data_IF_686155371914
#
_entry.id   IF_686155371914
#
_cell.length_a   1.000
_cell.length_b   1.000
_cell.length_c   1.000
_cell.angle_alpha   90.00
_cell.angle_beta   90.00
_cell.angle_gamma   90.00
#
_symmetry.space_group_name_H-M   'P 1'
#
loop_
_entity.id
_entity.type
_entity.pdbx_description
1 polymer ?
#
# COMPACT_ATOMS: atom_id res chain seq x y z
N UNK A 1 -3.84 -3.36 -14.17
CA UNK A 1 -2.90 -2.56 -13.81
C UNK A 1 -2.67 -1.52 -12.94
N UNK A 2 -2.21 -1.25 -12.28
CA UNK A 2 -2.75 0.50 -11.57
C UNK A 2 -2.09 0.71 -12.46
N UNK A 3 -2.32 2.43 -13.20
CA UNK A 3 -1.28 3.05 -14.03
C UNK A 3 -1.22 4.45 -13.16
N UNK A 4 -0.32 5.05 -13.67
CA UNK A 4 -0.15 6.38 -12.95
C UNK A 4 0.19 6.69 -11.68
N UNK A 5 1.31 5.81 -11.27
CA UNK A 5 1.64 5.53 -10.11
C UNK A 5 3.51 5.93 -10.14
N UNK A 6 4.11 6.25 -8.99
CA UNK A 6 5.46 6.27 -8.63
C UNK A 6 6.41 7.45 -9.01
N UNK A 7 7.81 7.47 -9.36
CA UNK A 7 8.08 9.11 -9.52
C UNK A 7 8.07 9.10 -11.04
N UNK A 8 7.18 8.29 -11.97
CA UNK A 8 7.36 8.79 -13.14
C UNK A 8 5.97 9.47 -13.55
N UNK A 9 5.03 9.84 -12.56
CA UNK A 9 4.07 11.05 -12.52
C UNK A 9 4.02 11.99 -12.04
N UNK A 10 5.79 12.73 -11.48
CA UNK A 10 5.64 14.07 -11.12
C UNK A 10 5.53 14.91 -12.15
N UNK A 11 4.99 15.76 -12.03
CA UNK A 11 5.22 16.78 -12.96
C UNK A 11 6.08 17.48 -13.50
N UNK A 12 6.30 17.47 -15.01
CA UNK A 12 7.69 17.93 -15.90
C UNK A 12 7.97 19.84 -15.15
N UNK A 13 6.60 20.55 -15.53
CA UNK A 13 6.48 21.88 -15.04
C UNK A 13 5.86 21.92 -14.16
N UNK A 14 6.66 22.33 -13.53
CA UNK A 14 6.20 22.91 -12.11
C UNK A 14 5.97 24.21 -11.89
N UNK A 15 5.24 25.53 -11.24
CA UNK A 15 5.14 26.99 -11.30
C UNK A 15 6.12 27.39 -10.38
N UNK A 16 6.79 28.64 -10.57
CA UNK A 16 8.03 28.94 -9.68
C UNK A 16 7.56 29.91 -8.63
N UNK A 17 6.12 29.54 -8.48
CA UNK A 17 5.03 30.24 -7.24
C UNK A 17 5.01 29.22 -6.07
N UNK A 18 5.45 27.74 -6.84
CA UNK A 18 4.79 26.42 -5.98
C UNK A 18 6.44 26.39 -5.20
N UNK A 19 7.77 26.54 -5.95
CA UNK A 19 9.15 26.23 -5.74
C UNK A 19 9.82 27.39 -4.74
N UNK A 20 8.68 28.31 -5.09
CA UNK A 20 9.45 29.18 -4.47
C UNK A 20 8.75 30.05 -2.78
N UNK A 21 8.05 28.58 -2.75
CA UNK A 21 7.29 28.56 -1.19
C UNK A 21 7.66 27.37 -0.61
N UNK A 22 8.35 27.23 0.49
CA UNK A 22 8.66 25.90 0.82
C UNK A 22 7.72 25.09 1.53
N UNK A 23 6.59 25.13 1.68
CA UNK A 23 5.51 24.58 2.05
C UNK A 23 5.00 23.53 1.00
N UNK A 24 4.65 24.99 0.21
CA UNK A 24 4.17 24.25 -1.28
C UNK A 24 5.44 23.10 -1.99
N UNK A 25 6.38 23.23 -1.86
CA UNK A 25 7.50 23.08 -2.22
C UNK A 25 7.68 21.19 -1.72
N UNK A 26 6.93 21.16 -0.43
CA UNK A 26 7.87 20.07 0.19
C UNK A 26 6.32 18.90 -0.22
N UNK A 27 5.51 19.50 -0.78
CA UNK A 27 4.59 18.92 -1.61
C UNK A 27 4.87 17.54 -2.83
N UNK A 28 5.84 18.13 -3.27
CA UNK A 28 6.72 17.41 -4.59
C UNK A 28 7.35 16.11 -3.58
N UNK A 29 7.77 15.99 -2.46
CA UNK A 29 8.55 14.73 -1.78
C UNK A 29 7.58 13.51 -2.09
N UNK A 30 8.57 12.41 -2.63
CA UNK A 30 7.81 11.50 -2.65
C UNK A 30 7.61 10.81 -1.38
N UNK A 31 6.44 10.47 -0.95
CA UNK A 31 5.78 9.57 0.26
C UNK A 31 6.96 8.69 0.64
N UNK A 32 8.04 7.78 -0.29
CA UNK A 32 8.48 6.75 0.16
C UNK A 32 9.68 7.86 1.11
N UNK A 33 9.88 8.92 0.83
CA UNK A 33 11.09 10.04 1.34
C UNK A 33 10.82 10.40 2.62
N UNK A 34 9.78 11.02 2.51
CA UNK A 34 8.70 11.47 3.74
C UNK A 34 8.87 10.36 5.04
N UNK A 35 8.56 9.56 4.74
CA UNK A 35 8.18 7.94 5.64
C UNK A 35 9.81 7.52 6.10
N UNK A 36 11.06 8.13 5.47
CA UNK A 36 12.24 7.51 5.80
C UNK A 36 12.73 8.91 6.88
N UNK A 37 12.55 10.36 6.36
CA UNK A 37 12.66 11.25 7.26
C UNK A 37 11.77 11.34 8.46
N UNK A 38 10.66 10.15 8.61
CA UNK A 38 9.91 10.17 9.94
C UNK A 38 10.67 9.14 10.89
N UNK A 39 11.14 8.55 9.79
CA UNK A 39 12.00 7.28 10.73
C UNK A 39 13.08 7.37 10.97
N UNK A 40 14.26 8.47 10.80
CA UNK A 40 15.27 8.90 10.89
C UNK A 40 15.09 10.24 12.39
N UNK A 41 13.77 10.90 12.20
CA UNK A 41 13.68 11.85 12.99
C UNK A 41 13.43 11.37 14.29
N UNK A 42 12.19 10.42 14.28
CA UNK A 42 11.81 9.62 15.39
C UNK A 42 12.75 8.53 16.06
N UNK A 43 13.87 8.18 15.08
CA UNK A 43 14.55 7.53 15.31
C UNK A 43 13.71 5.51 15.30
N UNK A 44 13.14 5.67 14.22
CA UNK A 44 12.14 4.41 14.16
C UNK A 44 12.98 3.36 13.45
N UNK A 45 13.56 2.20 13.92
CA UNK A 45 14.60 1.42 13.72
C UNK A 45 13.72 0.71 12.29
N UNK A 46 14.71 0.07 11.42
CA UNK A 46 14.66 -0.80 10.74
C UNK A 46 13.67 -1.99 10.89
N UNK A 47 13.91 -2.65 12.38
CA UNK A 47 13.98 -4.12 13.26
C UNK A 47 11.86 -3.79 13.41
N UNK A 48 11.75 -2.37 13.89
CA UNK A 48 10.81 -1.78 14.50
C UNK A 48 9.63 -2.07 13.19
N UNK A 49 10.25 -1.74 12.48
CA UNK A 49 9.63 -1.08 10.71
C UNK A 49 8.98 -2.58 10.55
N UNK A 50 10.23 -3.79 10.11
CA UNK A 50 9.62 -5.18 9.68
C UNK A 50 9.39 -6.04 10.53
N UNK A 51 9.22 -5.58 11.52
CA UNK A 51 8.20 -6.24 13.16
C UNK A 51 6.76 -5.91 13.17
N UNK A 52 6.50 -4.28 12.46
CA UNK A 52 5.50 -3.88 12.67
C UNK A 52 4.91 -4.18 11.08
N UNK A 53 5.63 -4.85 9.87
CA UNK A 53 4.80 -5.41 8.67
C UNK A 53 4.06 -6.58 9.09
N UNK A 54 5.34 -7.56 9.66
CA UNK A 54 4.86 -9.16 9.81
C UNK A 54 3.54 -9.29 10.74
N UNK A 55 3.69 -8.25 11.96
CA UNK A 55 2.40 -8.42 12.83
C UNK A 55 1.25 -7.92 11.89
N UNK A 56 1.02 -7.20 10.91
CA UNK A 56 0.38 -6.92 9.89
C UNK A 56 -0.39 -7.57 9.27
N UNK A 57 0.87 -8.15 8.20
CA UNK A 57 0.67 -9.53 7.70
C UNK A 57 0.28 -10.36 8.68
N UNK A 58 0.44 -11.22 9.32
CA UNK A 58 -0.57 -12.12 10.32
C UNK A 58 -1.72 -11.31 10.90
N UNK A 59 -1.97 -10.75 11.01
CA UNK A 59 -3.10 -10.13 11.67
C UNK A 59 -4.76 -10.40 10.44
N UNK A 60 -3.63 -10.30 9.73
CA UNK A 60 -4.39 -10.06 8.18
C UNK A 60 -4.97 -10.84 7.48
N UNK A 61 -4.37 -12.01 7.45
CA UNK A 61 -3.93 -13.73 7.48
C UNK A 61 -5.06 -14.36 8.06
N UNK A 62 -5.11 -14.23 9.71
CA UNK A 62 -6.04 -14.65 10.11
C UNK A 62 -7.37 -14.12 10.22
N UNK A 63 -7.28 -12.57 10.22
CA UNK A 63 -8.62 -12.19 9.76
C UNK A 63 -9.37 -13.16 8.73
N UNK A 64 -8.52 -12.84 7.60
CA UNK A 64 -9.58 -13.76 6.37
C UNK A 64 -9.82 -15.19 6.24
N UNK A 65 -8.85 -15.74 7.12
CA UNK A 65 -8.94 -17.53 7.20
C UNK A 65 -10.35 -17.79 8.40
N UNK A 66 -10.78 -16.97 9.23
CA UNK A 66 -11.95 -16.51 10.14
C UNK A 66 -12.81 -16.00 9.59
N UNK A 67 -12.66 -15.43 8.56
CA UNK A 67 -14.09 -14.74 7.91
C UNK A 67 -14.30 -13.13 8.21
N UNK A 68 -13.51 -12.82 8.76
CA UNK A 68 -13.95 -11.59 9.67
C UNK A 68 -14.47 -10.35 7.91
N UNK A 69 -13.78 -10.46 7.11
CA UNK A 69 -14.06 -9.96 6.10
C UNK A 69 -15.14 -10.22 5.26
N UNK A 70 -15.66 -11.65 5.05
CA UNK A 70 -16.79 -11.67 4.46
C UNK A 70 -17.75 -10.62 4.19
N UNK A 71 -18.20 -10.26 5.39
CA UNK A 71 -19.26 -9.15 5.53
C UNK A 71 -19.45 -7.60 5.02
N UNK A 72 -17.88 -7.13 4.43
CA UNK A 72 -17.49 -5.68 4.16
C UNK A 72 -17.30 -6.26 2.89
N UNK A 73 -16.86 -7.51 2.18
CA UNK A 73 -16.20 -7.48 0.70
C UNK A 73 -17.48 -8.12 0.04
N UNK A 74 -17.58 -7.33 -1.29
CA UNK A 74 -18.71 -7.57 -1.86
C UNK A 74 -18.21 -8.24 -3.04
N UNK A 75 -18.17 -9.50 -3.44
CA UNK A 75 -17.58 -10.04 -4.77
C UNK A 75 -17.56 -9.89 -5.95
N UNK A 76 -16.37 -9.36 -6.58
CA UNK A 76 -16.85 -9.07 -8.06
C UNK A 76 -16.12 -10.21 -8.88
N UNK A 77 -17.17 -10.35 -10.28
CA UNK A 77 -17.11 -10.85 -11.09
C UNK A 77 -16.61 -10.25 -12.15
N UNK A 78 -15.02 -10.55 -12.58
CA UNK A 78 -14.11 -10.05 -13.65
C UNK A 78 -13.81 -10.55 -14.55
N UNK A 79 -13.05 -10.20 -16.02
CA UNK A 79 -12.56 -11.15 -16.87
C UNK A 79 -10.86 -11.19 -16.34
N UNK A 80 -10.60 -12.27 -16.22
CA UNK A 80 -9.30 -12.27 -15.95
C UNK A 80 -8.22 -12.84 -17.16
N UNK A 81 -7.03 -12.84 -17.51
CA UNK A 81 -6.33 -12.85 -18.62
C UNK A 81 -4.74 -13.71 -17.45
N UNK A 82 -4.72 -14.78 -17.99
CA UNK A 82 -3.48 -15.63 -17.80
C UNK A 82 -2.28 -15.29 -18.01
N UNK A 83 -1.08 -14.64 -17.03
CA UNK A 83 -0.38 -13.91 -17.99
C UNK A 83 0.56 -15.23 -18.46
N UNK A 84 0.49 -15.90 -18.11
CA UNK A 84 1.49 -17.00 -18.77
C UNK A 84 1.01 -17.92 -20.06
N UNK A 85 -0.26 -18.02 -20.13
CA UNK A 85 -1.53 -18.44 -21.31
C UNK A 85 -1.94 -17.93 -22.11
N UNK A 86 -1.78 -16.77 -21.84
CA UNK A 86 -2.76 -15.55 -22.47
C UNK A 86 -4.21 -15.64 -22.77
N UNK A 87 -5.01 -16.40 -21.92
CA UNK A 87 -5.94 -17.06 -21.91
C UNK A 87 -7.14 -16.29 -20.84
N UNK A 88 -8.69 -15.86 -21.45
CA UNK A 88 -9.27 -14.95 -20.42
C UNK A 88 -10.46 -15.80 -20.15
N UNK A 89 -10.20 -16.12 -18.50
CA UNK A 89 -11.22 -16.26 -17.93
C UNK A 89 -12.30 -15.46 -16.78
N UNK A 90 -13.45 -15.81 -16.65
CA UNK A 90 -13.90 -15.32 -15.30
C UNK A 90 -13.75 -15.69 -14.40
N UNK A 91 -13.60 -15.16 -13.02
CA UNK A 91 -13.26 -15.23 -12.10
C UNK A 91 -14.08 -14.20 -11.24
N UNK A 92 -14.09 -14.95 -9.60
CA UNK A 92 -14.63 -13.99 -8.67
C UNK A 92 -13.12 -13.37 -7.79
N UNK A 93 -13.02 -12.19 -7.41
CA UNK A 93 -12.31 -11.38 -6.38
C UNK A 93 -13.53 -11.18 -5.46
N UNK A 94 -12.84 -12.59 -4.00
CA UNK A 94 -13.90 -12.14 -3.16
C UNK A 94 -12.95 -12.35 -1.77
N UNK A 95 -11.44 -12.44 -2.12
CA UNK A 95 -10.74 -11.97 -0.92
C UNK A 95 -9.38 -11.24 -1.53
N UNK A 96 -8.51 -10.70 -0.45
CA UNK A 96 -7.62 -9.88 -0.74
C UNK A 96 -6.79 -10.63 -0.94
N UNK A 97 -5.95 -10.10 -2.35
CA UNK A 97 -4.61 -10.98 -2.98
C UNK A 97 -3.82 -10.32 -2.33
N UNK A 98 -3.79 -9.50 -1.72
CA UNK A 98 -2.24 -8.90 -1.08
C UNK A 98 -1.84 -9.30 0.06
N UNK A 99 -2.39 -10.20 0.75
CA UNK A 99 -1.78 -11.11 1.81
C UNK A 99 -1.14 -12.29 1.52
N UNK A 100 -0.02 -12.39 2.65
CA UNK A 100 1.21 -13.36 2.12
C UNK A 100 1.26 -13.52 3.74
N UNK A 101 1.24 -15.15 3.73
CA UNK A 101 1.46 -16.08 4.88
C UNK A 101 2.61 -16.17 6.03
N UNK A 102 3.49 -16.03 4.40
CA UNK A 102 4.66 -16.72 5.65
C UNK A 102 5.46 -15.61 5.09
N UNK A 103 5.39 -14.14 5.23
CA UNK A 103 6.02 -12.81 5.62
C UNK A 103 7.06 -13.19 7.17
N UNK A 104 8.14 -13.40 6.92
CA UNK A 104 8.78 -13.24 8.43
C UNK A 104 9.89 -12.13 7.76
N UNK A 105 10.53 -11.56 9.51
CA UNK A 105 11.77 -10.38 9.94
C UNK A 105 12.50 -10.98 9.01
N UNK A 106 13.08 -12.47 8.46
CA UNK A 106 13.99 -13.05 7.60
C UNK A 106 13.79 -12.68 6.40
N UNK A 107 12.67 -12.99 5.89
CA UNK A 107 12.41 -12.79 4.85
C UNK A 107 12.25 -10.87 4.36
N UNK A 108 11.52 -10.55 4.94
CA UNK A 108 11.92 -9.04 4.92
C UNK A 108 13.05 -8.31 4.74
N UNK A 109 14.05 -8.61 5.75
CA UNK A 109 15.80 -8.14 6.03
C UNK A 109 16.19 -8.37 4.64
N UNK A 110 16.20 -9.68 3.77
CA UNK A 110 16.32 -9.93 2.73
C UNK A 110 16.15 -8.39 1.27
N UNK A 111 15.17 -7.70 1.71
CA UNK A 111 14.67 -6.73 0.72
C UNK A 111 15.37 -5.61 0.51
N UNK A 112 16.03 -4.86 -0.89
CA UNK A 112 16.21 -3.45 -0.73
C UNK A 112 15.79 -2.88 -0.58
N UNK A 113 16.57 -1.51 -0.18
CA UNK A 113 15.77 -0.31 0.23
C UNK A 113 14.79 -0.09 -1.50
N UNK A 114 13.64 1.12 -0.79
CA UNK A 114 13.25 1.10 -1.75
C UNK A 114 13.06 2.30 -2.20
N UNK A 115 13.68 3.51 -1.41
CA UNK A 115 13.47 5.00 -1.68
C UNK A 115 15.26 5.62 -1.81
N UNK A 116 16.16 5.19 -0.28
CA UNK A 116 17.12 6.02 -0.69
C UNK A 116 17.77 4.54 -0.60
N UNK A 117 19.83 4.85 -0.48
CA UNK A 117 20.51 3.86 -0.96
C UNK A 117 20.53 3.09 0.68
N UNK A 118 20.70 3.92 2.08
CA UNK A 118 20.42 3.66 2.73
C UNK A 118 19.49 3.81 3.69
N UNK A 119 18.23 3.68 3.28
CA UNK A 119 17.08 4.07 4.13
C UNK A 119 16.39 2.49 4.65
N UNK A 120 15.72 2.87 5.67
CA UNK A 120 14.92 1.28 6.46
C UNK A 120 13.94 1.16 5.41
N UNK A 121 12.98 1.81 4.81
CA UNK A 121 11.52 1.26 3.73
C UNK A 121 12.45 0.34 2.84
N UNK A 122 11.07 -0.64 2.40
CA UNK A 122 11.42 -1.94 1.86
C UNK A 122 9.92 -2.02 1.17
N UNK A 123 9.63 -2.94 0.24
CA UNK A 123 8.61 -3.49 -0.32
C UNK A 123 7.28 -3.64 0.31
N UNK A 124 8.15 -4.59 1.42
CA UNK A 124 8.03 -5.59 2.10
C UNK A 124 7.31 -4.64 3.80
N UNK A 125 8.04 -4.04 3.89
CA UNK A 125 7.41 -2.56 5.23
C UNK A 125 6.64 -1.69 4.93
N UNK A 126 6.58 -1.34 3.70
CA UNK A 126 5.76 -0.12 2.86
C UNK A 126 4.23 -1.20 2.92
N UNK A 127 2.94 -0.43 2.52
CA UNK A 127 2.12 -0.52 1.37
C UNK A 127 2.16 -1.20 0.35
N UNK A 128 1.43 -2.35 -0.09
CA UNK A 128 1.16 -2.14 -1.49
C UNK A 128 0.33 -1.58 -2.28
N UNK A 129 0.80 -1.61 -3.55
CA UNK A 129 0.12 -0.52 -4.80
C UNK A 129 -1.27 -1.92 -5.09
N UNK A 130 -2.53 -1.09 -4.82
CA UNK A 130 -3.52 -2.29 -5.18
C UNK A 130 -4.94 -1.61 -5.61
N UNK A 131 -5.53 -2.31 -6.49
CA UNK A 131 -6.80 -2.06 -7.23
C UNK A 131 -8.30 -2.07 -6.16
N UNK A 132 -8.86 -1.01 -5.81
CA UNK A 132 -10.16 -1.28 -5.10
C UNK A 132 -10.89 -0.41 -5.09
N UNK A 133 -11.82 -0.69 -4.29
CA UNK A 133 -13.13 0.48 -4.22
C UNK A 133 -13.90 0.36 -2.82
N UNK A 134 -14.19 1.38 -2.23
CA UNK A 134 -15.51 1.10 -0.96
C UNK A 134 -16.40 2.23 -0.80
N UNK A 135 -17.70 2.11 -0.38
CA UNK A 135 -18.61 2.89 -0.23
C UNK A 135 -19.28 3.07 1.02
N UNK A 136 -19.46 4.37 1.78
CA UNK A 136 -20.50 4.18 2.89
C UNK A 136 -21.59 5.29 2.59
N UNK A 137 -22.73 4.59 3.45
CA UNK A 137 -23.66 5.37 2.84
C UNK A 137 -24.13 5.92 4.61
N UNK A 138 -24.53 7.56 4.46
CA UNK A 138 -25.05 8.23 5.80
C UNK A 138 -25.88 9.07 6.14
N UNK A 139 -26.55 8.44 6.88
CA UNK A 139 -27.99 9.35 6.91
C UNK A 139 -28.35 9.95 8.26
N UNK A 140 -29.15 10.75 8.70
CA UNK A 140 -29.40 11.52 9.57
C UNK A 140 -30.18 10.74 10.54
N UNK A 141 -29.59 9.96 11.53
CA UNK A 141 -30.71 9.65 12.85
C UNK A 141 -31.72 10.68 13.04
N UNK A 142 -33.28 9.83 12.89
CA UNK A 142 -34.17 10.39 13.34
C UNK A 142 -34.63 10.63 15.34
N UNK A 143 -34.72 11.80 15.54
CA UNK A 143 -35.04 12.36 16.11
C UNK A 143 -36.47 11.94 16.71
N UNK A 144 -37.06 11.39 17.76
CA UNK A 144 -38.48 11.22 18.23
C UNK A 144 -38.42 12.27 19.29
#
# INVERSE_FOLDING_TARGET
MTAHYGTGTIPENISEQILSNPQAADCLLPMGITSENVAKDYGITREEQDVFAVKSYAKAAQAQKEGKFKSEIVPIRVKWKDPKTQQVKEIFVDADECIREDVTAESLSKLKPAFSKDGSNRAGNASQVSDGAAAVLLAGRPIA
#
